data_IF_933967682479
#
_entry.id   IF_933967682479
#
_cell.length_a   1.000
_cell.length_b   1.000
_cell.length_c   1.000
_cell.angle_alpha   90.00
_cell.angle_beta   90.00
_cell.angle_gamma   90.00
#
_symmetry.space_group_name_H-M   'P 1'
#
loop_
_entity.id
_entity.type
_entity.pdbx_description
1 polymer ?
#
# COMPACT_ATOMS: atom_id res chain seq x y z
N UNK A 1 -19.41 9.25 32.57
CA UNK A 1 -19.02 9.56 31.52
C UNK A 1 -18.38 8.94 30.74
N UNK A 2 -18.62 8.46 29.55
CA UNK A 2 -17.47 7.92 28.74
C UNK A 2 -16.53 8.32 27.99
N UNK A 3 -15.59 8.26 28.50
CA UNK A 3 -14.49 9.09 27.73
C UNK A 3 -14.61 8.22 25.99
N UNK A 4 -14.91 9.47 25.14
CA UNK A 4 -14.13 9.41 23.84
C UNK A 4 -13.75 8.60 23.83
N UNK A 5 -13.13 7.21 23.26
CA UNK A 5 -12.04 6.89 22.14
C UNK A 5 -12.19 7.81 21.13
N UNK A 6 -11.33 8.82 20.85
CA UNK A 6 -10.94 9.21 20.00
C UNK A 6 -9.97 8.34 18.99
N UNK A 7 -10.72 7.63 18.28
CA UNK A 7 -9.82 6.67 17.15
C UNK A 7 -8.41 7.41 16.87
N UNK A 8 -7.42 7.57 16.90
CA UNK A 8 -6.23 8.01 16.75
C UNK A 8 -5.58 6.79 15.41
N UNK A 9 -6.02 7.98 14.30
CA UNK A 9 -5.07 7.51 13.13
C UNK A 9 -3.56 7.67 13.69
N UNK A 10 -2.46 6.93 13.79
CA UNK A 10 -1.20 6.97 14.18
C UNK A 10 -0.44 7.60 13.46
N UNK A 11 -0.53 8.43 12.40
CA UNK A 11 0.53 8.81 11.49
C UNK A 11 -0.28 10.52 10.87
N UNK A 12 0.16 11.55 11.35
CA UNK A 12 -0.53 12.83 10.56
C UNK A 12 0.50 12.92 9.38
N UNK A 13 1.86 12.69 9.43
CA UNK A 13 2.51 12.86 7.82
C UNK A 13 3.61 12.56 7.85
N UNK A 14 4.42 12.11 6.82
CA UNK A 14 5.25 11.71 6.81
C UNK A 14 6.35 12.67 5.30
N UNK A 15 7.51 13.14 5.45
CA UNK A 15 8.25 13.69 4.46
C UNK A 15 9.23 12.79 4.71
N UNK A 16 10.08 12.76 3.07
CA UNK A 16 11.11 12.34 2.43
C UNK A 16 11.48 13.21 1.88
N UNK A 17 12.94 13.95 1.70
CA UNK A 17 13.53 15.24 1.34
C UNK A 17 14.59 14.02 0.63
N UNK A 18 15.47 15.21 -0.51
CA UNK A 18 16.44 14.34 -1.37
C UNK A 18 16.18 13.05 -2.17
N UNK A 19 15.05 12.62 -2.50
CA UNK A 19 14.81 11.43 -3.29
C UNK A 19 15.18 11.67 -4.52
N UNK A 20 16.00 10.74 -4.98
CA UNK A 20 16.78 10.78 -6.12
C UNK A 20 17.73 11.94 -6.18
N UNK A 21 18.27 12.93 -5.27
CA UNK A 21 18.78 14.54 -5.43
C UNK A 21 18.01 15.13 -5.46
N UNK A 22 16.83 15.17 -5.59
CA UNK A 22 16.08 16.55 -6.18
C UNK A 22 15.27 16.75 -5.67
N UNK A 23 13.87 15.58 -5.60
CA UNK A 23 12.75 15.13 -4.99
C UNK A 23 12.16 15.58 -3.72
N UNK A 24 11.55 16.17 -2.79
CA UNK A 24 10.64 16.18 -2.14
C UNK A 24 9.47 15.88 -2.36
N UNK A 25 9.28 14.74 -1.22
CA UNK A 25 7.72 13.68 -1.26
C UNK A 25 7.42 13.98 -0.10
N UNK A 26 5.81 14.53 -0.04
CA UNK A 26 5.38 14.86 1.52
C UNK A 26 3.68 14.08 1.31
N UNK A 27 3.63 13.69 2.34
CA UNK A 27 2.36 12.97 2.69
C UNK A 27 1.45 13.18 3.92
N UNK A 28 0.09 13.60 3.79
CA UNK A 28 -0.65 14.28 4.71
C UNK A 28 -1.86 13.21 5.08
N UNK A 29 -1.67 12.83 6.20
CA UNK A 29 -3.31 11.72 6.30
C UNK A 29 -4.18 12.90 6.47
N UNK A 30 -5.47 11.91 6.08
CA UNK A 30 -6.28 12.62 6.25
C UNK A 30 -7.31 12.35 6.83
N UNK A 31 -7.34 11.30 8.26
CA UNK A 31 -8.07 10.15 8.45
C UNK A 31 -7.91 8.93 8.70
N UNK A 32 -9.10 8.60 8.82
CA UNK A 32 -8.88 7.21 8.70
C UNK A 32 -8.25 6.12 7.04
N UNK A 33 -9.01 6.63 6.55
CA UNK A 33 -8.13 6.67 5.09
C UNK A 33 -8.01 7.38 3.96
N UNK A 34 -6.35 7.61 3.79
CA UNK A 34 -5.84 8.38 2.55
C UNK A 34 -5.49 7.95 1.20
N UNK A 35 -5.75 8.77 0.32
CA UNK A 35 -5.46 8.01 -0.91
C UNK A 35 -4.26 9.08 -1.56
N UNK A 36 -3.43 8.50 -1.95
CA UNK A 36 -2.29 9.28 -2.59
C UNK A 36 -2.36 9.12 -4.07
N UNK A 37 -2.96 9.93 -5.09
CA UNK A 37 -2.86 10.92 -6.31
C UNK A 37 -1.63 11.14 -7.01
N UNK A 38 -1.14 10.92 -7.97
CA UNK A 38 0.42 11.39 -8.63
C UNK A 38 0.48 10.50 -9.92
N UNK A 39 1.78 11.37 -11.13
CA UNK A 39 1.78 10.41 -12.33
C UNK A 39 2.55 9.22 -11.91
N UNK A 40 2.76 8.65 -13.43
CA UNK A 40 3.64 7.13 -13.10
C UNK A 40 4.88 7.84 -12.67
N UNK A 41 5.88 6.95 -12.22
CA UNK A 41 7.20 7.31 -12.14
C UNK A 41 7.40 8.75 -11.12
N UNK A 42 6.62 9.17 -10.31
CA UNK A 42 6.49 9.65 -8.75
C UNK A 42 6.85 10.07 -7.90
N UNK A 43 7.16 8.30 -7.94
CA UNK A 43 8.10 7.83 -6.82
C UNK A 43 7.01 7.34 -5.52
N UNK A 44 5.35 7.23 -5.75
CA UNK A 44 4.78 6.71 -4.74
C UNK A 44 5.04 5.50 -4.29
N UNK A 45 5.72 4.35 -5.12
CA UNK A 45 6.35 3.21 -4.72
C UNK A 45 7.30 3.32 -3.49
N UNK A 46 8.50 4.33 -3.99
CA UNK A 46 9.59 4.09 -2.87
C UNK A 46 8.92 5.21 -2.11
N UNK A 47 8.09 6.22 -1.59
CA UNK A 47 7.54 6.61 0.00
C UNK A 47 6.76 5.69 0.20
N UNK A 48 6.06 4.57 -0.11
CA UNK A 48 4.98 3.89 0.53
C UNK A 48 6.08 2.69 0.93
N UNK A 49 6.99 2.08 0.30
CA UNK A 49 8.35 1.76 1.05
C UNK A 49 8.95 2.01 2.18
N UNK A 50 9.28 3.41 1.59
CA UNK A 50 10.18 3.64 2.69
C UNK A 50 9.22 4.12 4.23
N UNK A 51 7.72 4.79 4.01
CA UNK A 51 7.16 4.35 4.83
C UNK A 51 6.87 3.09 5.55
N UNK A 52 6.76 2.13 4.64
CA UNK A 52 6.41 0.93 5.15
C UNK A 52 7.66 0.28 6.34
N UNK A 53 9.05 0.44 5.58
CA UNK A 53 10.21 -0.18 6.29
C UNK A 53 10.41 0.42 7.59
N UNK A 54 9.66 1.87 7.72
CA UNK A 54 9.82 3.01 8.72
C UNK A 54 9.13 2.76 9.83
N UNK A 55 7.93 2.40 9.83
CA UNK A 55 6.84 1.77 10.27
C UNK A 55 7.03 0.43 11.18
N UNK A 56 7.86 -0.73 10.59
CA UNK A 56 8.45 -1.73 10.67
C UNK A 56 9.82 -1.75 11.41
N UNK A 57 9.79 -0.67 11.23
CA UNK A 57 11.10 -0.86 12.37
C UNK A 57 12.43 -1.70 11.33
N UNK A 58 11.98 -1.72 10.23
CA UNK A 58 13.40 -1.96 9.30
C UNK A 58 13.96 -1.63 8.67
N UNK A 59 14.92 -0.36 9.66
CA UNK A 59 15.34 0.90 8.93
C UNK A 59 16.78 0.15 8.22
N UNK A 60 17.45 -0.65 8.39
CA UNK A 60 18.43 -1.48 7.23
C UNK A 60 17.90 -0.98 5.56
N UNK A 61 16.52 -1.76 5.60
CA UNK A 61 15.92 -1.34 4.20
C UNK A 61 15.68 -0.63 3.97
N UNK A 62 16.04 0.96 4.75
CA UNK A 62 16.15 2.07 3.96
C UNK A 62 17.50 2.92 3.45
N UNK A 63 18.65 1.97 3.20
CA UNK A 63 19.72 2.53 3.32
C UNK A 63 19.63 2.47 1.66
N UNK A 64 19.08 1.05 1.61
CA UNK A 64 18.61 0.93 -0.31
C UNK A 64 18.17 1.96 -0.97
N UNK A 65 17.85 2.84 -0.54
CA UNK A 65 16.52 4.15 -0.99
C UNK A 65 17.75 5.14 -1.30
N UNK A 66 17.32 5.73 -2.08
CA UNK A 66 17.98 7.20 -2.36
C UNK A 66 17.44 8.58 -1.72
N UNK A 67 17.72 9.11 -0.18
CA UNK A 67 17.07 9.87 0.24
C UNK A 67 18.47 10.29 0.85
N UNK A 68 17.64 11.94 1.50
CA UNK A 68 18.78 12.53 2.22
C UNK A 68 18.24 12.64 3.94
N UNK A 69 16.84 12.87 4.09
CA UNK A 69 16.15 13.09 5.53
C UNK A 69 15.36 12.12 5.10
N UNK A 70 14.60 11.93 6.42
CA UNK A 70 12.91 11.77 6.72
C UNK A 70 12.10 12.47 7.97
N UNK A 71 11.13 12.50 7.46
CA UNK A 71 10.49 13.09 8.69
C UNK A 71 9.33 12.43 9.27
N UNK A 72 8.72 12.02 10.56
CA UNK A 72 7.77 11.63 10.33
C UNK A 72 6.49 12.29 11.60
N UNK A 73 5.73 12.11 11.57
CA UNK A 73 4.80 13.18 12.91
C UNK A 73 3.51 12.05 12.86
N UNK A 74 3.17 11.62 14.31
CA UNK A 74 2.61 11.08 15.24
C UNK A 74 1.39 11.77 15.90
N UNK A 75 0.47 11.00 15.51
CA UNK A 75 -1.03 11.49 16.92
C UNK A 75 -0.89 11.32 17.96
N UNK A 76 -0.50 12.81 18.30
CA UNK A 76 -0.17 12.71 20.07
C UNK A 76 1.22 12.91 20.50
N UNK A 77 2.02 13.36 19.69
CA UNK A 77 3.26 13.56 20.05
C UNK A 77 3.26 15.05 19.65
N UNK A 78 4.09 15.87 20.21
CA UNK A 78 4.16 17.56 20.35
C UNK A 78 4.92 17.82 18.75
N UNK A 79 6.43 16.70 18.62
CA UNK A 79 8.05 16.87 18.27
C UNK A 79 7.43 15.56 16.99
N UNK A 80 7.96 15.95 15.45
CA UNK A 80 7.89 15.28 14.70
C UNK A 80 9.37 14.32 14.86
N UNK A 81 9.59 13.19 14.51
CA UNK A 81 10.63 12.62 14.73
C UNK A 81 11.52 12.66 13.14
N UNK A 82 12.56 13.52 13.29
CA UNK A 82 13.49 13.75 12.01
C UNK A 82 14.59 13.08 12.24
N UNK A 83 15.39 12.20 11.39
CA UNK A 83 16.31 11.86 11.02
C UNK A 83 16.57 11.91 10.02
N UNK A 84 18.26 11.85 9.80
CA UNK A 84 18.86 11.83 8.37
C UNK A 84 19.46 10.40 8.28
N UNK A 85 19.96 10.44 6.65
CA UNK A 85 20.18 8.87 6.44
C UNK A 85 21.53 8.64 7.19
N UNK A 86 22.21 9.16 7.20
CA UNK A 86 23.80 9.10 7.67
C UNK A 86 23.67 8.62 9.06
N UNK A 87 22.02 8.56 9.31
CA UNK A 87 21.88 8.61 11.53
C UNK A 87 21.65 7.13 11.36
N UNK A 88 21.03 6.28 10.38
CA UNK A 88 21.17 4.93 9.84
C UNK A 88 22.31 4.23 9.89
N UNK A 89 22.48 4.29 11.60
CA UNK A 89 24.23 3.19 11.60
C UNK A 89 24.21 1.53 10.93
N UNK A 90 25.22 1.06 10.64
CA UNK A 90 25.24 -0.44 10.76
C UNK A 90 25.19 -1.06 11.51
N UNK A 91 24.40 -2.36 11.29
CA UNK A 91 24.21 -3.38 12.73
C UNK A 91 25.55 -3.79 12.79
N UNK A 92 26.14 -3.52 14.28
CA UNK A 92 27.25 -3.99 14.48
C UNK A 92 27.64 -5.47 14.27
N UNK A 93 28.52 -5.80 14.07
CA UNK A 93 29.35 -7.32 14.28
C UNK A 93 29.36 -8.26 15.02
N UNK A 94 29.35 -7.41 16.15
CA UNK A 94 28.98 -8.10 17.35
C UNK A 94 27.61 -8.42 17.52
N UNK A 95 26.58 -8.22 16.90
CA UNK A 95 25.53 -8.98 16.83
C UNK A 95 25.48 -10.71 16.31
N UNK A 96 26.39 -10.62 15.34
CA UNK A 96 26.29 -11.75 14.74
C UNK A 96 27.06 -12.79 15.78
N UNK A 97 28.09 -12.89 16.32
CA UNK A 97 28.51 -13.52 17.16
C UNK A 97 28.03 -13.79 18.97
N UNK A 98 27.14 -12.81 18.71
CA UNK A 98 26.12 -12.45 19.68
C UNK A 98 24.98 -13.85 19.58
N UNK A 99 24.37 -13.80 18.22
CA UNK A 99 23.45 -14.69 18.17
C UNK A 99 23.92 -16.10 17.58
N UNK A 100 25.17 -16.54 17.47
CA UNK A 100 25.88 -17.41 17.16
C UNK A 100 25.90 -18.04 18.78
N UNK A 101 26.33 -17.15 19.42
CA UNK A 101 26.23 -17.99 20.94
C UNK A 101 25.40 -17.85 21.73
N UNK A 102 23.92 -17.21 21.12
CA UNK A 102 22.85 -17.50 21.82
C UNK A 102 21.75 -18.53 21.47
N UNK A 103 22.08 -18.76 19.94
CA UNK A 103 20.98 -19.41 19.21
C UNK A 103 21.51 -20.95 18.76
N UNK A 104 23.23 -21.03 19.29
CA UNK A 104 23.98 -22.07 19.38
C UNK A 104 24.37 -22.26 17.93
N UNK A 105 24.11 -21.59 16.49
CA UNK A 105 25.14 -21.82 15.54
C UNK A 105 26.17 -22.54 15.52
N UNK A 106 26.26 -23.76 14.35
CA UNK A 106 27.34 -24.09 14.42
C UNK A 106 28.06 -24.42 12.91
N UNK A 107 26.84 -24.17 11.97
CA UNK A 107 27.36 -23.73 10.30
C UNK A 107 27.92 -22.80 10.36
N UNK A 108 29.35 -22.55 10.17
CA UNK A 108 30.30 -21.39 10.06
C UNK A 108 30.01 -21.16 8.56
N UNK A 109 29.54 -21.92 7.53
CA UNK A 109 28.87 -21.49 6.34
C UNK A 109 27.83 -20.35 6.33
N UNK A 110 27.02 -20.42 7.73
CA UNK A 110 25.56 -19.87 7.75
C UNK A 110 25.65 -18.31 7.16
N UNK A 111 26.74 -17.58 7.50
CA UNK A 111 26.47 -16.33 7.44
C UNK A 111 27.01 -16.08 5.41
N UNK A 112 27.66 -16.51 5.30
CA UNK A 112 27.75 -16.75 3.30
C UNK A 112 26.22 -16.01 2.78
N UNK A 113 25.56 -17.17 2.91
CA UNK A 113 24.09 -17.16 2.52
C UNK A 113 23.09 -16.35 3.11
N UNK A 114 23.36 -15.86 4.30
CA UNK A 114 22.33 -14.87 4.95
C UNK A 114 22.67 -13.55 5.61
N UNK A 115 21.82 -13.15 5.41
CA UNK A 115 21.91 -11.35 5.29
C UNK A 115 21.67 -11.47 7.23
N UNK A 116 22.62 -10.60 7.86
CA UNK A 116 22.31 -10.07 9.54
C UNK A 116 21.44 -9.51 9.80
N UNK A 117 21.01 -8.60 9.15
CA UNK A 117 19.48 -7.51 9.20
C UNK A 117 18.37 -8.04 8.82
N UNK A 118 18.58 -9.31 8.17
CA UNK A 118 17.10 -10.11 7.98
C UNK A 118 16.85 -10.98 8.86
N UNK A 119 18.15 -11.92 9.27
CA UNK A 119 18.37 -12.47 10.64
C UNK A 119 17.49 -11.62 12.01
N UNK A 120 17.85 -10.41 11.94
CA UNK A 120 17.53 -9.73 13.25
C UNK A 120 15.92 -9.26 13.14
N UNK A 121 15.63 -9.03 11.66
CA UNK A 121 14.15 -8.90 11.31
C UNK A 121 13.56 -9.66 11.85
N UNK A 122 13.81 -10.77 11.51
CA UNK A 122 13.20 -12.06 11.70
C UNK A 122 12.80 -12.74 12.95
N UNK A 123 14.02 -12.26 13.82
CA UNK A 123 14.05 -12.53 15.24
C UNK A 123 13.23 -11.58 15.90
N UNK A 124 13.59 -10.69 15.44
CA UNK A 124 12.65 -9.73 16.45
C UNK A 124 10.53 -9.44 15.49
N UNK A 125 10.78 -10.06 14.57
CA UNK A 125 8.95 -10.28 14.20
C UNK A 125 8.98 -11.42 14.48
N UNK A 126 9.41 -12.78 15.57
CA UNK A 126 8.97 -13.63 15.71
C UNK A 126 7.80 -13.77 17.17
N UNK A 127 6.27 -14.30 17.05
CA UNK A 127 5.75 -14.23 18.25
C UNK A 127 5.42 -15.57 18.47
N UNK A 128 4.93 -15.97 19.76
CA UNK A 128 4.92 -17.06 20.53
C UNK A 128 4.08 -18.30 19.77
N UNK A 129 2.83 -17.35 18.73
CA UNK A 129 1.56 -17.92 17.67
C UNK A 129 2.59 -18.50 16.23
N UNK A 130 3.50 -17.69 15.73
CA UNK A 130 3.95 -17.99 14.55
C UNK A 130 4.77 -19.18 14.69
N UNK A 131 4.66 -20.65 14.23
CA UNK A 131 5.35 -21.39 13.77
C UNK A 131 6.81 -20.79 12.98
N UNK A 132 7.83 -21.26 13.67
CA UNK A 132 9.10 -20.85 13.37
C UNK A 132 9.10 -21.59 11.83
N UNK A 133 8.45 -22.63 11.03
CA UNK A 133 8.65 -23.23 9.92
C UNK A 133 7.76 -22.42 8.84
N UNK A 134 6.96 -21.18 9.53
CA UNK A 134 6.29 -20.29 8.82
C UNK A 134 7.29 -19.12 8.41
N UNK A 135 8.59 -19.05 8.75
CA UNK A 135 9.22 -18.04 8.97
C UNK A 135 10.90 -18.70 8.10
N UNK A 136 11.15 -18.40 6.87
CA UNK A 136 11.86 -18.68 6.20
C UNK A 136 13.37 -18.83 6.92
N UNK A 137 14.05 -17.45 7.83
CA UNK A 137 14.89 -17.21 8.11
C UNK A 137 15.18 -17.80 9.31
N UNK A 138 14.14 -17.68 10.46
CA UNK A 138 13.53 -18.65 11.71
C UNK A 138 14.24 -19.91 11.50
N UNK A 139 13.77 -20.30 10.50
CA UNK A 139 13.67 -21.87 9.76
C UNK A 139 14.81 -22.17 9.78
N UNK A 140 16.00 -21.26 8.66
CA UNK A 140 17.82 -21.60 8.77
C UNK A 140 18.07 -21.56 9.58
N UNK A 141 18.06 -20.73 10.69
CA UNK A 141 18.63 -20.23 12.29
C UNK A 141 18.46 -21.72 12.93
N UNK A 142 16.83 -21.96 13.03
CA UNK A 142 17.14 -23.29 13.91
C UNK A 142 17.82 -24.44 12.88
N UNK A 143 17.55 -25.11 11.88
CA UNK A 143 18.89 -25.65 10.93
C UNK A 143 20.05 -25.77 11.28
N UNK A 144 20.13 -24.35 11.57
CA UNK A 144 22.21 -24.35 11.84
C UNK A 144 22.16 -24.41 13.33
N UNK A 145 20.99 -24.69 13.41
CA UNK A 145 21.34 -24.65 15.28
C UNK A 145 21.52 -26.41 15.82
N UNK A 146 22.35 -26.75 16.88
CA UNK A 146 22.34 -27.90 17.75
C UNK A 146 21.14 -28.31 18.37
N UNK A 147 19.77 -27.11 18.92
CA UNK A 147 19.19 -27.31 20.12
C UNK A 147 17.69 -27.93 19.39
N UNK A 148 17.07 -28.53 20.05
CA UNK A 148 16.01 -29.61 19.85
C UNK A 148 14.68 -28.10 19.62
N UNK A 149 14.04 -28.40 19.28
CA UNK A 149 13.00 -27.08 18.48
C UNK A 149 11.92 -26.49 19.91
N UNK A 150 12.07 -27.43 20.67
CA UNK A 150 11.19 -26.75 22.22
C UNK A 150 12.52 -25.55 22.85
N UNK A 151 13.75 -26.51 22.79
CA UNK A 151 14.37 -25.45 23.73
C UNK A 151 14.97 -24.15 23.05
N UNK A 152 15.19 -24.60 21.22
CA UNK A 152 15.27 -23.25 20.46
C UNK A 152 14.08 -22.43 20.81
N UNK A 153 13.25 -22.58 20.77
CA UNK A 153 11.89 -22.30 20.83
C UNK A 153 12.55 -20.92 22.52
N UNK A 154 12.57 -22.16 23.07
CA UNK A 154 12.81 -21.00 24.31
C UNK A 154 14.10 -19.59 24.34
N UNK A 155 15.39 -20.09 24.07
CA UNK A 155 15.99 -19.72 23.59
C UNK A 155 16.30 -18.36 22.73
N UNK A 156 15.44 -18.39 21.60
CA UNK A 156 15.18 -17.55 20.91
C UNK A 156 13.98 -16.28 21.42
N UNK A 157 13.10 -16.64 22.47
CA UNK A 157 12.22 -15.97 23.04
C UNK A 157 13.12 -15.10 24.19
N UNK A 158 14.18 -16.30 25.17
CA UNK A 158 15.08 -15.04 25.76
C UNK A 158 15.78 -14.13 24.97
N UNK A 159 16.30 -14.10 24.14
CA UNK A 159 17.10 -13.80 23.03
C UNK A 159 16.60 -12.58 22.34
N UNK A 160 15.89 -12.94 21.93
CA UNK A 160 14.37 -11.42 21.14
C UNK A 160 14.34 -10.17 22.20
N UNK A 161 14.44 -10.50 23.68
CA UNK A 161 14.11 -9.61 24.41
C UNK A 161 15.68 -8.69 25.05
N UNK A 162 16.56 -9.52 24.77
CA UNK A 162 17.99 -8.81 24.92
C UNK A 162 18.23 -8.24 23.18
N UNK A 163 18.33 -8.57 22.59
CA UNK A 163 18.16 -8.10 21.38
C UNK A 163 17.62 -6.47 21.18
N UNK A 164 16.24 -6.61 21.25
CA UNK A 164 15.35 -5.18 21.84
C UNK A 164 16.24 -4.06 22.35
N UNK A 165 16.27 -5.30 23.35
CA UNK A 165 16.91 -3.43 24.49
C UNK A 165 18.29 -3.03 23.92
N UNK A 166 19.65 -4.22 23.06
CA UNK A 166 20.32 -3.52 22.38
C UNK A 166 20.13 -2.67 21.66
N UNK A 167 18.80 -2.74 20.59
CA UNK A 167 19.08 -2.20 19.64
C UNK A 167 18.17 -0.84 20.12
N UNK A 168 17.68 -0.95 21.11
CA UNK A 168 16.49 0.68 21.50
C UNK A 168 17.85 1.42 22.05
N UNK A 169 19.09 1.22 22.50
CA UNK A 169 20.28 1.91 22.91
C UNK A 169 20.87 2.46 21.80
N UNK A 170 21.18 1.75 20.43
CA UNK A 170 21.74 2.47 19.28
C UNK A 170 20.62 2.96 18.28
N UNK A 171 19.51 3.30 18.33
CA UNK A 171 18.77 3.77 17.68
C UNK A 171 18.36 5.66 18.02
N UNK A 172 18.56 5.70 18.91
CA UNK A 172 18.03 6.98 19.51
C UNK A 172 16.72 7.52 18.98
N UNK A 173 16.81 8.83 18.13
CA UNK A 173 15.25 9.04 17.45
C UNK A 173 14.51 7.85 16.88
N UNK A 174 15.20 7.26 16.14
CA UNK A 174 14.92 5.38 15.98
C UNK A 174 14.06 5.27 16.96
N UNK A 175 14.56 4.87 17.52
CA UNK A 175 14.41 3.85 18.80
C UNK A 175 13.21 4.34 19.34
N UNK A 176 12.87 6.06 19.82
CA UNK A 176 11.90 7.00 20.62
C UNK A 176 10.53 6.21 19.19
N UNK A 177 10.60 6.64 18.12
CA UNK A 177 9.83 6.26 16.71
C UNK A 177 9.52 4.99 16.86
N UNK A 178 10.31 3.92 17.03
CA UNK A 178 9.75 2.41 17.60
C UNK A 178 8.91 2.17 18.34
N UNK A 179 9.51 2.77 19.94
CA UNK A 179 8.83 2.43 20.74
C UNK A 179 7.62 3.53 20.76
N UNK A 180 7.24 4.45 20.04
CA UNK A 180 5.81 5.43 19.97
C UNK A 180 4.80 4.30 19.04
N UNK A 181 5.35 3.39 18.23
CA UNK A 181 4.83 2.61 17.38
C UNK A 181 4.42 1.38 18.19
N UNK A 182 4.82 0.48 19.46
CA UNK A 182 4.48 -0.06 20.01
C UNK A 182 3.01 -0.38 19.98
N UNK A 183 2.40 -2.13 19.57
CA UNK A 183 1.21 -1.91 19.76
C UNK A 183 0.53 -2.06 18.28
N UNK A 184 0.85 -1.11 17.76
CA UNK A 184 0.19 -1.18 16.18
C UNK A 184 1.05 -2.25 15.18
N UNK A 185 0.06 -2.97 14.30
CA UNK A 185 0.12 -3.61 13.27
C UNK A 185 0.05 -3.01 11.86
N UNK A 186 1.65 -3.59 11.59
CA UNK A 186 1.46 -2.27 10.01
C UNK A 186 1.84 -3.58 9.09
N UNK A 187 0.22 -3.53 8.26
CA UNK A 187 0.03 -4.46 7.44
C UNK A 187 0.45 -3.68 5.59
N UNK A 188 1.17 -4.03 4.89
CA UNK A 188 1.60 -3.67 3.99
C UNK A 188 1.34 -4.38 2.73
N UNK A 189 0.59 -4.13 2.18
CA UNK A 189 -0.18 -5.01 0.63
C UNK A 189 0.74 -3.89 -0.74
N UNK A 190 1.73 -4.48 -0.91
CA UNK A 190 2.44 -3.71 -1.90
C UNK A 190 1.72 -3.28 -3.11
N UNK A 191 1.08 -4.53 -3.76
CA UNK A 191 0.07 -4.08 -4.88
C UNK A 191 -1.01 -4.58 -5.05
N UNK A 192 -2.04 -4.34 -5.29
CA UNK A 192 -3.01 -4.42 -6.13
C UNK A 192 -2.83 -3.92 -7.54
N UNK A 193 -2.11 -5.10 -8.45
CA UNK A 193 -2.07 -5.09 -9.75
C UNK A 193 -3.61 -5.96 -10.23
N UNK A 194 -4.04 -5.19 -10.92
CA UNK A 194 -5.61 -6.05 -11.57
C UNK A 194 -4.44 -7.25 -11.75
N UNK A 195 -5.02 -8.84 -11.50
CA UNK A 195 -4.98 -10.01 -10.93
C UNK A 195 -6.56 -10.17 -11.56
N UNK A 196 -6.47 -10.06 -13.13
CA UNK A 196 -7.78 -10.74 -13.53
C UNK A 196 -7.31 -12.01 -14.03
N UNK A 197 -7.29 -13.05 -13.73
CA UNK A 197 -7.62 -14.93 -14.43
C UNK A 197 -8.92 -14.54 -14.77
N UNK A 198 -8.85 -14.58 -16.31
CA UNK A 198 -9.54 -14.63 -17.59
C UNK A 198 -10.05 -16.15 -16.72
N UNK A 199 -11.63 -16.74 -16.84
CA UNK A 199 -12.34 -17.91 -16.60
C UNK A 199 -11.92 -18.55 -18.14
N UNK A 200 -11.07 -18.59 -18.16
CA UNK A 200 -10.52 -19.79 -19.44
C UNK A 200 -10.23 -21.22 -19.01
N UNK A 201 -11.19 -22.18 -19.35
CA UNK A 201 -12.00 -23.07 -19.08
C UNK A 201 -11.19 -23.87 -18.38
N UNK A 202 -12.19 -24.65 -17.51
CA UNK A 202 -12.04 -25.79 -16.96
C UNK A 202 -10.37 -26.86 -17.78
N UNK A 203 -9.36 -26.50 -16.42
CA UNK A 203 -8.35 -27.60 -16.67
C UNK A 203 -8.75 -28.97 -16.31
N UNK A 204 -9.10 -29.66 -17.58
CA UNK A 204 -9.12 -30.95 -17.60
C UNK A 204 -7.90 -31.67 -17.32
N UNK A 205 -8.35 -32.14 -15.77
CA UNK A 205 -7.01 -32.94 -15.49
C UNK A 205 -7.12 -34.11 -15.99
N UNK A 206 -6.04 -34.54 -16.63
CA UNK A 206 -5.56 -35.82 -17.05
C UNK A 206 -5.09 -36.73 -15.64
N UNK A 207 -5.74 -38.13 -15.47
CA UNK A 207 -5.86 -38.44 -14.66
C UNK A 207 -4.36 -39.47 -14.48
N UNK A 208 -3.85 -39.40 -15.30
CA UNK A 208 -2.76 -40.15 -15.24
C UNK A 208 -1.39 -39.96 -14.87
N UNK A 209 -0.99 -38.73 -14.03
CA UNK A 209 -0.24 -38.02 -13.30
C UNK A 209 -0.58 -37.83 -12.19
N UNK A 210 -1.25 -39.30 -11.50
CA UNK A 210 -1.54 -39.51 -9.78
C UNK A 210 -0.35 -40.51 -9.03
N UNK A 211 0.78 -39.62 -9.15
CA UNK A 211 1.46 -40.37 -8.19
C UNK A 211 2.55 -39.58 -7.91
N UNK A 212 3.58 -39.49 -6.89
CA UNK A 212 4.27 -38.83 -6.19
C UNK A 212 3.81 -36.79 -6.09
N UNK A 213 4.08 -36.60 -4.89
CA UNK A 213 3.92 -35.58 -4.60
C UNK A 213 2.15 -34.83 -3.95
N UNK A 214 1.83 -35.61 -3.20
CA UNK A 214 0.37 -35.14 -2.46
C UNK A 214 0.44 -34.73 -1.07
N UNK A 215 1.77 -34.02 -0.72
CA UNK A 215 1.87 -33.68 0.70
C UNK A 215 2.54 -32.07 0.52
N UNK A 216 3.25 -31.47 -0.24
CA UNK A 216 3.41 -30.42 -0.81
C UNK A 216 2.60 -29.63 -1.66
N UNK A 217 1.50 -30.17 -1.96
CA UNK A 217 0.67 -29.36 -3.03
C UNK A 217 -0.67 -29.11 -2.09
N UNK A 218 -1.17 -29.39 -1.21
CA UNK A 218 -2.07 -29.46 -0.27
C UNK A 218 -2.41 -28.35 0.50
N UNK A 219 -0.85 -27.56 0.94
CA UNK A 219 -0.52 -26.11 2.18
C UNK A 219 -0.79 -25.04 0.94
N UNK A 220 -0.37 -24.92 0.10
CA UNK A 220 -0.50 -23.83 -1.14
C UNK A 220 -1.92 -24.06 -1.94
N UNK A 221 -2.72 -24.60 -1.41
CA UNK A 221 -3.94 -24.65 -2.63
C UNK A 221 -5.34 -24.22 -1.65
N UNK A 222 -5.86 -23.93 -0.50
CA UNK A 222 -6.80 -23.08 0.13
C UNK A 222 -6.22 -21.81 1.09
N UNK A 223 -5.57 -20.87 0.37
CA UNK A 223 -5.44 -19.75 0.75
C UNK A 223 -5.20 -18.48 -0.47
N UNK A 224 -5.26 -19.04 -1.57
CA UNK A 224 -4.86 -18.02 -2.96
C UNK A 224 -6.02 -18.36 -3.97
N UNK A 225 -7.35 -19.10 -3.46
CA UNK A 225 -8.82 -18.89 -4.46
C UNK A 225 -9.37 -17.61 -4.07
N UNK A 226 -8.56 -15.97 -4.45
CA UNK A 226 -9.52 -14.92 -4.50
C UNK A 226 -9.96 -14.65 -6.23
N UNK A 227 -11.00 -14.67 -6.49
CA UNK A 227 -11.95 -14.65 -7.58
C UNK A 227 -12.17 -13.14 -7.57
N UNK A 228 -11.39 -12.93 -8.64
CA UNK A 228 -11.88 -11.20 -8.99
C UNK A 228 -12.39 -11.02 -10.10
N UNK A 229 -13.16 -9.95 -10.44
CA UNK A 229 -13.89 -9.20 -11.49
C UNK A 229 -14.04 -7.78 -11.57
N UNK A 230 -13.80 -6.92 -12.42
CA UNK A 230 -14.36 -5.33 -12.09
C UNK A 230 -15.64 -5.01 -13.00
N UNK A 231 -16.25 -6.30 -12.72
CA UNK A 231 -17.63 -5.82 -13.26
C UNK A 231 -18.85 -4.91 -12.17
N UNK A 232 -18.55 -5.57 -10.65
CA UNK A 232 -19.40 -4.22 -10.43
C UNK A 232 -19.13 -2.68 -10.46
N UNK A 233 -17.61 -2.53 -10.62
CA UNK A 233 -16.96 -1.41 -10.92
C UNK A 233 -17.83 -0.70 -12.25
N UNK A 234 -17.34 -1.31 -13.45
CA UNK A 234 -17.74 -0.87 -14.34
C UNK A 234 -19.64 -1.15 -14.20
N UNK A 235 -20.06 -1.63 -13.82
CA UNK A 235 -21.51 -1.33 -13.80
C UNK A 235 -21.57 -0.47 -13.34
N UNK A 236 -21.47 0.09 -12.34
CA UNK A 236 -21.51 1.22 -11.40
C UNK A 236 -21.28 2.90 -11.85
N UNK A 237 -19.80 2.46 -12.94
CA UNK A 237 -19.87 3.55 -13.69
C UNK A 237 -21.13 3.99 -14.73
N UNK A 238 -21.21 2.60 -15.61
CA UNK A 238 -22.08 2.89 -16.16
C UNK A 238 -23.18 2.98 -16.17
N UNK A 239 -23.48 2.79 -14.91
CA UNK A 239 -25.04 3.32 -13.94
C UNK A 239 -24.72 4.77 -13.72
N UNK A 240 -23.69 5.31 -13.29
CA UNK A 240 -23.48 6.79 -13.16
C UNK A 240 -23.50 7.81 -14.36
N UNK A 241 -22.78 7.05 -15.25
CA UNK A 241 -22.73 8.11 -16.64
C UNK A 241 -24.11 8.29 -17.46
N UNK A 242 -25.08 6.97 -17.30
CA UNK A 242 -26.30 6.66 -17.69
C UNK A 242 -26.85 8.10 -17.12
N UNK A 243 -27.12 7.95 -15.76
CA UNK A 243 -27.51 8.86 -15.16
C UNK A 243 -27.22 10.67 -15.22
N UNK A 244 -26.00 10.70 -15.21
CA UNK A 244 -25.49 11.75 -15.76
C UNK A 244 -26.11 12.28 -17.14
N UNK A 245 -26.31 11.68 -18.51
CA UNK A 245 -26.68 11.76 -19.55
C UNK A 245 -28.42 12.44 -19.06
N UNK A 246 -28.82 11.23 -18.55
CA UNK A 246 -30.69 11.34 -17.88
C UNK A 246 -30.59 13.03 -17.69
N UNK A 247 -29.82 12.89 -16.59
CA UNK A 247 -30.46 14.33 -16.08
C UNK A 247 -29.56 15.53 -16.85
N UNK A 248 -28.48 15.79 -18.12
CA UNK A 248 -28.48 16.43 -18.35
C UNK A 248 -29.35 16.66 -19.32
N UNK A 249 -29.84 15.65 -20.32
CA UNK A 249 -31.28 15.73 -21.49
C UNK A 249 -32.06 16.23 -20.93
N UNK A 250 -32.81 15.71 -19.52
CA UNK A 250 -34.18 16.29 -18.55
C UNK A 250 -33.73 18.04 -18.17
N UNK A 251 -32.27 18.37 -17.98
CA UNK A 251 -32.26 19.98 -17.78
C UNK A 251 -31.99 20.61 -19.11
N UNK A 252 -31.02 20.18 -19.97
CA UNK A 252 -31.45 20.08 -21.34
C UNK A 252 -32.85 20.95 -21.82
N UNK A 253 -34.18 19.88 -21.60
CA UNK A 253 -35.26 19.94 -22.00
C UNK A 253 -36.34 21.02 -21.49
N UNK A 254 -35.58 21.20 -19.86
CA UNK A 254 -36.43 22.18 -18.91
C UNK A 254 -35.92 23.46 -19.38
N UNK A 255 -34.69 23.66 -19.62
CA UNK A 255 -33.73 25.05 -19.98
C UNK A 255 -34.19 25.37 -21.13
N UNK A 256 -34.82 24.65 -22.61
CA UNK A 256 -35.51 24.95 -23.78
C UNK A 256 -36.61 25.31 -23.40
N UNK A 257 -37.36 24.54 -23.04
CA UNK A 257 -38.93 25.30 -22.70
C UNK A 257 -39.06 26.48 -21.81
N UNK A 258 -38.16 26.78 -21.16
CA UNK A 258 -38.19 28.13 -20.52
C UNK A 258 -37.44 29.19 -21.65
N UNK A 259 -36.79 28.81 -21.94
CA UNK A 259 -36.07 29.81 -23.11
C UNK A 259 -37.21 29.87 -24.23
N UNK A 260 -38.11 28.79 -24.36
CA UNK A 260 -39.08 29.00 -25.58
C UNK A 260 -40.03 29.84 -25.00
N UNK A 261 -40.71 29.39 -23.64
CA UNK A 261 -41.92 30.26 -22.16
C UNK A 261 -41.09 32.10 -22.96
N UNK A 262 -39.88 31.93 -22.62
CA UNK A 262 -39.54 33.64 -22.41
C UNK A 262 -39.12 34.12 -24.21
N UNK A 263 -39.18 33.27 -24.82
CA UNK A 263 -39.24 33.99 -26.15
C UNK A 263 -40.74 34.15 -26.91
N UNK A 264 -41.68 33.40 -26.06
CA UNK A 264 -42.98 33.46 -26.57
C UNK A 264 -43.50 34.44 -26.14
N UNK A 265 -43.45 34.60 -24.42
CA UNK A 265 -43.81 35.58 -23.65
C UNK A 265 -43.44 37.03 -23.79
N UNK A 266 -42.11 37.58 -24.15
CA UNK A 266 -41.23 38.22 -24.63
C UNK A 266 -41.41 39.10 -25.91
N UNK A 267 -42.19 38.31 -26.54
CA UNK A 267 -42.37 38.51 -28.07
C UNK A 267 -42.60 39.88 -28.20
N UNK A 268 -43.20 40.83 -27.49
CA UNK A 268 -43.37 42.02 -27.17
C UNK A 268 -42.39 43.04 -26.53
N UNK A 269 -41.70 42.62 -25.98
CA UNK A 269 -40.41 43.54 -25.21
C UNK A 269 -38.54 43.41 -26.27
N UNK A 270 -38.48 42.31 -27.60
CA UNK A 270 -37.48 42.39 -27.62
C UNK A 270 -36.70 43.21 -28.38
N UNK A 271 -37.26 44.64 -28.25
CA UNK A 271 -36.78 45.72 -29.55
C UNK A 271 -35.91 46.34 -27.83
N UNK A 272 -35.11 46.15 -27.30
CA UNK A 272 -34.37 46.51 -26.34
C UNK A 272 -33.64 46.16 -25.15
N UNK A 273 -32.36 45.49 -25.99
CA UNK A 273 -31.41 45.48 -24.99
C UNK A 273 -31.07 43.73 -24.84
N UNK A 274 -30.20 42.89 -24.68
CA UNK A 274 -28.87 43.33 -24.17
C UNK A 274 -27.49 42.10 -25.11
N UNK A 275 -26.45 43.16 -25.21
CA UNK A 275 -25.36 42.23 -26.39
C UNK A 275 -24.90 41.47 -25.07
N UNK A 276 -25.34 39.98 -25.30
CA UNK A 276 -24.49 38.62 -24.95
C UNK A 276 -23.67 38.05 -26.19
N UNK A 277 -22.78 37.75 -25.65
CA UNK A 277 -21.21 37.49 -26.64
C UNK A 277 -22.14 35.95 -27.01
N UNK A 278 -22.23 35.76 -28.06
CA UNK A 278 -23.28 34.53 -28.33
C UNK A 278 -21.69 33.77 -28.81
N UNK A 279 -21.85 32.47 -28.39
CA UNK A 279 -21.02 31.48 -28.38
C UNK A 279 -20.23 31.29 -29.10
N UNK A 280 -18.80 30.97 -29.61
CA UNK A 280 -18.15 30.44 -31.03
C UNK A 280 -18.80 29.18 -31.48
N UNK A 281 -18.84 29.59 -32.52
CA UNK A 281 -19.77 28.07 -33.40
C UNK A 281 -18.94 26.96 -32.88
N UNK A 282 -17.85 26.52 -33.25
CA UNK A 282 -17.12 25.48 -32.20
C UNK A 282 -17.06 25.03 -31.27
N UNK A 283 -17.74 26.01 -30.07
CA UNK A 283 -17.78 25.71 -28.58
C UNK A 283 -19.84 25.05 -28.81
N UNK A 284 -20.12 25.42 -29.77
CA UNK A 284 -21.42 24.72 -30.20
C UNK A 284 -21.52 23.44 -30.43
N UNK A 285 -20.56 23.38 -31.53
CA UNK A 285 -20.65 22.21 -32.34
C UNK A 285 -19.69 21.15 -31.59
N UNK A 286 -18.71 21.44 -30.34
CA UNK A 286 -18.18 20.82 -29.90
C UNK A 286 -19.03 20.02 -28.75
N UNK A 287 -19.86 21.37 -28.12
CA UNK A 287 -21.09 20.61 -26.94
C UNK A 287 -21.78 19.44 -27.43
N UNK A 288 -22.92 19.88 -29.22
CA UNK A 288 -23.58 19.11 -29.88
C UNK A 288 -22.68 17.68 -30.42
N UNK A 289 -21.59 17.79 -30.93
CA UNK A 289 -21.25 16.29 -30.95
C UNK A 289 -20.66 15.55 -29.93
N UNK A 290 -20.83 15.64 -28.64
CA UNK A 290 -21.42 15.11 -26.97
C UNK A 290 -22.65 14.67 -27.52
N UNK A 291 -23.95 15.30 -27.65
CA UNK A 291 -25.10 14.65 -27.65
C UNK A 291 -25.45 14.33 -28.63
N UNK A 292 -24.96 13.85 -30.04
CA UNK A 292 -24.51 13.41 -31.20
C UNK A 292 -24.07 11.48 -31.11
N UNK A 293 -24.04 11.42 -30.21
CA UNK A 293 -23.29 10.11 -30.34
C UNK A 293 -24.29 8.58 -29.84
N UNK A 294 -25.11 8.81 -30.86
CA UNK A 294 -26.39 7.19 -30.55
C UNK A 294 -25.40 5.99 -30.91
N UNK A 295 -25.31 4.88 -29.93
CA UNK A 295 -24.73 3.45 -30.10
C UNK A 295 -24.12 3.37 -31.61
N UNK A 296 -23.04 3.17 -31.95
CA UNK A 296 -22.68 2.54 -33.15
C UNK A 296 -21.76 1.28 -32.42
N UNK A 297 -22.04 0.20 -31.93
CA UNK A 297 -21.14 -0.93 -31.40
C UNK A 297 -22.17 -2.27 -32.32
N UNK A 298 -21.78 -1.91 -33.85
CA UNK A 298 -22.47 -2.86 -34.58
C UNK A 298 -20.77 -3.71 -35.18
N UNK A 299 -20.75 -4.49 -34.01
CA UNK A 299 -19.44 -6.14 -34.18
C UNK A 299 -19.92 -6.32 -35.07
N UNK A 300 -19.85 -6.35 -36.39
CA UNK A 300 -19.50 -7.29 -37.59
C UNK A 300 -18.52 -8.44 -37.35
N UNK A 301 -19.21 -9.86 -36.75
CA UNK A 301 -18.69 -11.03 -36.55
C UNK A 301 -17.82 -11.13 -38.17
N UNK A 302 -16.43 -11.58 -38.31
CA UNK A 302 -15.96 -12.39 -38.81
C UNK A 302 -14.72 -12.53 -38.17
#
# INVERSE_FOLDING_TARGET
>A
MKKNETMSFPIESFIMRGVHGYKTLSMKMKGKSTIFVSENGSGKTTVLNALNNLLKGEFFKLKSLTFDDIEIKLCGHEKSFKFDKSEIKETPQEFQSLIESSLGIVDDDFWDENNLDEIISAIRGYTIHTPISDDRFLFRIYNASMYQMAEFTDLLRNFKGTLESLFYKQLGVLGELANALVGYEVVYLPTYRRVEKSFDKEIKVDPRRRSINRRDRMRYLNHDKISYGLRDVEETLSAITIDIERQSSVGYRALSATMLEDLIRYKHRINETISYTIPEIEDLERFLSRVDRPDSFSGTVR
#
